data_IF_355541442957
#
_entry.id   IF_355541442957
#
_cell.length_a   1.000
_cell.length_b   1.000
_cell.length_c   1.000
_cell.angle_alpha   90.00
_cell.angle_beta   90.00
_cell.angle_gamma   90.00
#
_symmetry.space_group_name_H-M   'P 1'
#
loop_
_entity.id
_entity.type
_entity.pdbx_description
1 polymer ?
#
# COMPACT_ATOMS: atom_id res chain seq x y z
N UNK A 1 1.12 13.09 8.86
CA UNK A 1 0.20 13.99 8.57
C UNK A 1 -1.06 14.07 8.98
N UNK A 2 -1.82 12.25 9.21
CA UNK A 2 -2.52 12.40 10.13
C UNK A 2 -2.85 10.91 11.44
N UNK A 3 -3.33 11.00 12.70
CA UNK A 3 -3.37 9.78 13.33
C UNK A 3 -5.00 9.46 13.12
N UNK A 4 -4.77 8.51 12.77
CA UNK A 4 -6.29 7.10 12.45
C UNK A 4 -6.21 6.72 13.96
N UNK A 5 -7.46 6.83 14.63
CA UNK A 5 -8.11 5.68 15.42
C UNK A 5 -9.41 4.99 15.15
N UNK A 6 -9.16 3.76 15.03
CA UNK A 6 -9.83 2.68 14.94
C UNK A 6 -10.66 2.17 16.49
N UNK A 7 -12.00 2.59 16.61
CA UNK A 7 -12.78 2.70 17.65
C UNK A 7 -14.28 2.29 17.38
N UNK A 8 -14.78 1.27 18.24
CA UNK A 8 -16.03 0.69 18.45
C UNK A 8 -16.84 1.97 18.84
N UNK A 9 -16.39 2.06 20.27
CA UNK A 9 -16.54 3.43 21.23
C UNK A 9 -16.93 4.74 21.00
N UNK A 10 -15.76 4.83 20.50
CA UNK A 10 -14.92 5.92 20.29
C UNK A 10 -14.18 6.97 20.86
N UNK A 11 -14.01 6.04 21.73
CA UNK A 11 -13.16 6.24 23.25
C UNK A 11 -11.98 6.67 22.97
N UNK A 12 -11.01 6.06 22.20
CA UNK A 12 -9.70 6.10 21.58
C UNK A 12 -9.18 7.53 20.97
N UNK A 13 -10.27 7.50 20.35
CA UNK A 13 -10.67 9.11 19.43
C UNK A 13 -10.70 10.33 19.95
N UNK A 14 -11.49 10.31 21.04
CA UNK A 14 -12.02 11.16 22.01
C UNK A 14 -10.86 11.63 22.96
N UNK A 15 -10.49 10.27 23.42
CA UNK A 15 -8.95 10.87 24.40
C UNK A 15 -7.79 11.15 23.49
N UNK A 16 -7.79 10.94 22.11
CA UNK A 16 -6.30 11.44 21.07
C UNK A 16 -6.95 13.06 21.28
N UNK A 17 -8.27 13.29 21.05
CA UNK A 17 -8.68 14.67 20.78
C UNK A 17 -8.35 15.62 21.66
N UNK A 18 -8.40 15.08 22.81
CA UNK A 18 -8.68 15.80 24.27
C UNK A 18 -6.89 16.24 24.13
N UNK A 19 -5.86 15.78 23.52
CA UNK A 19 -4.36 16.64 23.32
C UNK A 19 -3.94 17.73 22.54
N UNK A 20 -5.65 18.21 21.08
CA UNK A 20 -5.09 18.83 20.42
C UNK A 20 -4.16 18.85 19.67
N UNK A 21 -3.76 17.52 19.35
CA UNK A 21 -2.80 16.92 18.36
C UNK A 21 -2.80 17.99 17.17
N UNK A 22 -1.57 18.79 16.64
CA UNK A 22 -1.02 19.53 15.46
C UNK A 22 -1.56 18.77 14.01
N UNK A 23 -2.25 17.69 14.41
CA UNK A 23 -2.81 17.32 13.04
C UNK A 23 -4.33 16.29 13.26
N UNK A 24 -4.92 16.13 12.81
CA UNK A 24 -6.12 15.87 12.44
C UNK A 24 -6.59 14.32 12.79
N UNK A 25 -7.39 14.22 13.73
CA UNK A 25 -8.12 12.51 13.90
C UNK A 25 -9.14 11.71 13.50
N UNK A 26 -8.63 11.28 12.59
CA UNK A 26 -9.45 10.49 11.23
C UNK A 26 -10.11 9.08 12.40
N UNK A 27 -11.49 8.95 12.72
CA UNK A 27 -11.86 8.57 13.92
C UNK A 27 -12.45 6.97 12.78
N UNK A 28 -12.35 6.18 12.70
CA UNK A 28 -12.85 4.16 12.05
C UNK A 28 -14.12 4.07 13.02
N UNK A 29 -15.25 3.85 12.90
CA UNK A 29 -15.89 2.93 13.24
C UNK A 29 -17.20 2.69 12.51
N UNK A 30 -17.57 1.61 13.34
CA UNK A 30 -18.56 0.34 12.26
C UNK A 30 -20.14 1.41 13.17
N UNK A 31 -20.40 1.79 14.40
CA UNK A 31 -21.18 1.94 14.63
C UNK A 31 -21.95 3.65 14.03
N UNK A 32 -22.23 3.61 13.67
CA UNK A 32 -23.30 5.28 12.83
C UNK A 32 -23.29 6.02 13.95
N UNK A 33 -23.83 5.60 15.54
CA UNK A 33 -24.38 6.39 16.23
C UNK A 33 -22.89 7.40 17.15
N UNK A 34 -22.13 6.21 17.28
CA UNK A 34 -20.67 7.20 17.59
C UNK A 34 -20.26 7.56 16.27
N UNK A 35 -19.86 7.62 15.26
CA UNK A 35 -19.72 8.26 14.24
C UNK A 35 -20.43 9.55 14.47
N UNK A 36 -21.85 9.61 14.22
CA UNK A 36 -22.29 11.22 14.18
C UNK A 36 -21.66 11.72 15.82
N UNK A 37 -21.93 11.37 16.95
CA UNK A 37 -21.62 11.42 18.32
C UNK A 37 -20.00 12.43 18.31
N UNK A 38 -18.85 11.50 17.50
CA UNK A 38 -17.34 11.90 17.18
C UNK A 38 -17.45 12.88 16.02
N UNK A 39 -18.29 13.66 15.41
CA UNK A 39 -18.24 14.96 14.78
C UNK A 39 -18.68 15.87 15.33
N UNK A 40 -19.10 15.88 16.63
CA UNK A 40 -18.76 16.71 17.51
C UNK A 40 -17.64 17.53 18.49
N UNK A 41 -16.62 16.59 18.24
CA UNK A 41 -15.21 16.37 18.82
C UNK A 41 -14.40 17.29 18.04
N UNK A 42 -13.51 18.08 18.60
CA UNK A 42 -12.52 18.92 17.84
C UNK A 42 -11.65 18.16 17.21
N UNK A 43 -11.29 18.57 16.11
CA UNK A 43 -10.35 17.95 15.11
C UNK A 43 -10.39 16.21 15.06
N UNK A 44 -11.76 15.81 14.79
CA UNK A 44 -11.85 14.62 15.16
C UNK A 44 -12.72 14.63 13.52
N UNK A 45 -12.36 13.72 12.47
CA UNK A 45 -13.05 13.74 11.36
C UNK A 45 -13.38 12.18 11.50
N UNK A 46 -14.96 12.00 11.16
CA UNK A 46 -15.38 10.25 11.86
C UNK A 46 -16.01 9.80 10.46
N UNK A 47 -15.02 8.66 9.85
CA UNK A 47 -15.52 8.06 9.37
C UNK A 47 -16.56 6.46 9.52
N UNK A 48 -17.07 5.88 8.83
CA UNK A 48 -18.15 4.58 8.76
C UNK A 48 -16.41 3.65 8.45
N UNK A 49 -16.61 2.46 8.91
CA UNK A 49 -15.50 1.26 9.09
C UNK A 49 -15.92 -0.27 9.13
N UNK A 50 -16.30 -0.82 8.37
CA UNK A 50 -16.72 -2.18 8.88
C UNK A 50 -15.73 -2.72 10.05
N UNK A 51 -16.45 -3.33 10.66
CA UNK A 51 -15.42 -4.43 11.27
C UNK A 51 -14.58 -5.20 10.84
N UNK A 52 -13.47 -5.06 11.41
CA UNK A 52 -12.45 -6.59 11.04
C UNK A 52 -11.87 -7.05 11.99
N UNK A 53 -11.29 -8.46 11.60
CA UNK A 53 -10.35 -9.14 12.53
C UNK A 53 -9.49 -9.33 12.58
N UNK A 54 -9.02 -8.90 11.00
CA UNK A 54 -7.56 -8.23 10.91
C UNK A 54 -6.57 -7.04 11.06
N UNK A 55 -6.03 -7.26 11.52
CA UNK A 55 -4.82 -5.79 11.63
C UNK A 55 -4.74 -5.26 10.29
N UNK A 56 -4.22 -6.51 9.17
CA UNK A 56 -3.69 -5.89 7.80
C UNK A 56 -5.19 -5.08 7.32
N UNK A 57 -6.34 -5.85 7.51
CA UNK A 57 -7.77 -5.39 6.81
C UNK A 57 -8.27 -4.06 7.35
N UNK A 58 -7.90 -3.77 8.60
CA UNK A 58 -7.89 -2.29 9.83
C UNK A 58 -7.14 -1.23 9.50
N UNK A 59 -5.81 -1.74 8.77
CA UNK A 59 -5.18 -1.27 8.58
C UNK A 59 -5.27 -0.24 6.87
N UNK A 60 -5.83 -1.37 6.14
CA UNK A 60 -6.06 -0.83 5.35
C UNK A 60 -7.38 0.49 5.18
N UNK A 61 -8.11 -0.47 5.88
CA UNK A 61 -9.27 0.79 6.27
C UNK A 61 -8.90 1.83 6.70
N UNK A 62 -8.17 1.79 7.70
CA UNK A 62 -7.38 3.49 8.38
C UNK A 62 -6.55 4.16 7.62
N UNK A 63 -5.90 2.94 6.28
CA UNK A 63 -5.39 4.46 4.97
C UNK A 63 -6.90 4.94 4.39
N UNK A 64 -7.26 4.18 3.51
CA UNK A 64 -8.42 4.78 2.76
C UNK A 64 -9.02 5.60 3.74
N UNK A 65 -9.77 5.30 5.07
CA UNK A 65 -10.20 6.93 5.84
C UNK A 65 -9.35 7.71 5.84
N UNK A 66 -8.49 8.14 5.99
CA UNK A 66 -7.45 9.05 5.70
C UNK A 66 -7.13 9.71 4.24
N UNK A 67 -6.85 9.08 3.63
CA UNK A 67 -7.06 9.12 1.91
C UNK A 67 -8.76 9.94 1.75
N UNK A 68 -9.48 9.28 1.88
CA UNK A 68 -11.15 9.86 1.71
C UNK A 68 -11.50 11.26 2.09
N UNK A 69 -10.80 11.42 3.51
CA UNK A 69 -10.68 12.86 4.38
C UNK A 69 -9.72 13.96 3.74
N UNK A 70 -9.19 13.27 2.59
CA UNK A 70 -8.39 14.35 2.27
C UNK A 70 -7.21 14.74 3.71
N UNK A 71 -6.69 14.16 4.34
CA UNK A 71 -6.28 14.54 5.36
C UNK A 71 -4.95 14.11 5.07
N UNK A 72 -4.51 13.29 4.03
CA UNK A 72 -3.35 12.03 4.23
C UNK A 72 -3.50 12.25 2.84
N UNK A 73 -2.13 11.87 1.59
CA UNK A 73 -1.87 11.47 0.14
C UNK A 73 -0.67 10.74 0.68
N UNK A 74 -0.70 9.79 -0.67
CA UNK A 74 -0.05 8.62 -1.08
C UNK A 74 1.33 8.89 -0.04
N UNK A 75 1.77 7.95 0.34
CA UNK A 75 3.49 8.80 0.63
C UNK A 75 3.24 9.59 2.38
N UNK A 76 2.33 9.58 2.61
CA UNK A 76 2.57 10.50 3.93
C UNK A 76 2.60 9.10 4.86
N UNK A 77 3.00 9.37 6.34
CA UNK A 77 2.77 8.99 7.42
C UNK A 77 1.80 9.16 8.41
N UNK A 78 1.50 8.21 8.53
CA UNK A 78 0.12 7.89 9.56
C UNK A 78 0.53 6.99 10.98
N UNK A 79 0.22 7.87 11.97
CA UNK A 79 0.00 6.96 12.93
C UNK A 79 -1.17 5.97 13.30
N UNK A 80 -1.27 5.16 13.38
CA UNK A 80 -2.67 4.20 13.66
C UNK A 80 -2.67 3.67 15.33
N UNK A 81 -4.19 4.14 15.55
CA UNK A 81 -4.24 3.55 17.05
C UNK A 81 -5.46 2.82 16.99
N UNK A 82 -5.44 1.54 17.87
CA UNK A 82 -5.97 0.50 17.98
C UNK A 82 -6.42 0.06 19.30
N UNK A 83 -7.67 -0.63 19.55
CA UNK A 83 -7.56 -1.63 20.37
C UNK A 83 -7.54 -3.28 20.01
N UNK A 84 -6.80 -4.35 20.00
CA UNK A 84 -6.81 -6.01 19.80
C UNK A 84 -8.06 -6.01 21.14
N UNK A 85 -8.86 -6.73 20.09
CA UNK A 85 -9.37 -7.63 21.55
C UNK A 85 -8.61 -8.53 21.72
N UNK A 86 -8.08 -9.13 23.13
CA UNK A 86 -7.42 -9.90 23.45
C UNK A 86 -8.23 -10.96 24.63
N UNK A 87 -8.95 -11.75 24.45
CA UNK A 87 -9.37 -13.15 25.26
C UNK A 87 -9.71 -12.55 27.15
N UNK A 88 -8.49 -11.62 27.16
CA UNK A 88 -8.44 -11.20 28.66
C UNK A 88 -8.62 -9.44 28.65
N UNK A 89 -8.97 -8.70 28.18
CA UNK A 89 -8.82 -6.91 28.28
C UNK A 89 -10.46 -6.85 27.72
N UNK A 90 -10.91 -5.74 28.45
CA UNK A 90 -12.01 -4.63 28.33
C UNK A 90 -11.57 -4.15 27.25
N UNK A 91 -12.79 -4.37 26.34
CA UNK A 91 -13.57 -3.70 24.61
C UNK A 91 -12.89 -2.10 24.84
N UNK A 92 -12.58 -1.81 25.52
CA UNK A 92 -11.90 -0.13 25.56
C UNK A 92 -10.12 0.16 25.84
N UNK A 93 -9.47 -0.87 25.65
CA UNK A 93 -8.08 -0.87 25.87
C UNK A 93 -7.26 -0.24 24.23
N UNK A 94 -7.00 0.64 24.24
CA UNK A 94 -5.80 0.95 22.86
C UNK A 94 -5.05 0.80 23.51
N UNK A 95 -4.41 -0.86 22.49
CA UNK A 95 -3.38 -1.43 23.01
C UNK A 95 -2.17 -1.74 21.71
N UNK A 96 -2.73 -1.13 20.68
CA UNK A 96 -1.80 -0.64 19.33
C UNK A 96 -1.27 0.51 18.93
N UNK A 97 -0.73 0.87 18.54
CA UNK A 97 -0.05 1.97 18.42
C UNK A 97 0.97 1.39 16.89
N UNK A 98 0.83 2.22 15.68
CA UNK A 98 1.99 2.21 14.39
C UNK A 98 1.97 3.01 13.54
N UNK A 99 3.25 2.64 13.11
CA UNK A 99 3.49 3.89 12.17
C UNK A 99 3.16 3.46 10.69
N UNK A 100 2.39 3.88 9.90
CA UNK A 100 2.11 3.20 8.54
C UNK A 100 2.57 4.48 8.11
N UNK A 101 2.67 4.15 6.60
CA UNK A 101 3.00 4.75 5.53
C UNK A 101 1.44 4.88 4.21
N UNK A 102 0.75 5.61 4.41
CA UNK A 102 -0.79 5.94 3.14
C UNK A 102 -0.26 5.39 2.13
N UNK A 103 -0.71 4.56 1.98
CA UNK A 103 -0.38 4.49 0.04
C UNK A 103 -1.92 3.35 -0.29
N UNK A 104 -2.08 3.91 -1.56
CA UNK A 104 -3.22 3.38 -2.50
C UNK A 104 -2.76 2.10 -3.01
N UNK A 105 -3.29 1.05 -2.51
CA UNK A 105 -3.02 -0.43 -3.23
C UNK A 105 -3.65 -0.34 -4.89
N UNK A 106 -2.99 -0.39 -5.67
CA UNK A 106 -3.23 -0.30 -7.28
C UNK A 106 -3.43 -2.17 -7.83
N UNK A 107 -2.83 -2.79 -7.25
CA UNK A 107 -2.77 -4.10 -8.16
C UNK A 107 -2.37 -4.99 -6.50
N UNK A 108 -3.11 -6.48 -6.46
CA UNK A 108 -2.86 -7.44 -5.85
C UNK A 108 -1.87 -8.28 -6.71
N UNK A 109 -1.19 -9.48 -6.65
CA UNK A 109 -0.77 -10.39 -7.29
C UNK A 109 0.23 -11.54 -6.66
N UNK A 110 0.75 -12.35 -6.94
CA UNK A 110 1.35 -13.33 -6.51
C UNK A 110 2.62 -13.59 -6.87
N UNK A 111 3.47 -13.47 -5.78
CA UNK A 111 4.79 -13.42 -5.60
C UNK A 111 5.88 -14.62 -6.50
N UNK A 112 6.32 -13.95 -7.37
CA UNK A 112 7.25 -15.02 -8.06
C UNK A 112 9.10 -15.01 -7.97
N UNK A 113 9.13 -13.66 -7.69
CA UNK A 113 10.86 -13.42 -7.08
C UNK A 113 10.41 -12.23 -6.41
N UNK A 114 10.50 -12.36 -4.65
CA UNK A 114 10.37 -11.51 -3.77
C UNK A 114 11.77 -10.19 -3.74
N UNK A 115 11.18 -9.17 -2.88
CA UNK A 115 12.07 -7.98 -3.17
C UNK A 115 11.07 -7.13 -2.68
N UNK A 116 11.40 -5.50 -2.92
CA UNK A 116 10.76 -4.25 -3.13
C UNK A 116 11.70 -3.11 -3.92
N UNK A 117 10.68 -2.25 -4.39
CA UNK A 117 11.67 -1.30 -5.45
C UNK A 117 10.11 -0.39 -5.44
N UNK A 118 10.90 0.71 -5.83
CA UNK A 118 10.69 1.70 -6.79
C UNK A 118 10.84 2.39 -8.18
N UNK A 119 9.99 2.62 -8.63
CA UNK A 119 10.76 2.86 -10.11
C UNK A 119 9.04 3.91 -11.04
N UNK A 120 9.67 4.76 -12.18
CA UNK A 120 8.72 5.08 -13.02
C UNK A 120 7.77 2.97 -13.76
N UNK A 121 6.99 3.47 -13.55
CA UNK A 121 5.74 2.61 -14.58
C UNK A 121 6.54 2.57 -16.02
N UNK A 122 6.40 1.44 -16.70
CA UNK A 122 6.51 1.60 -18.17
C UNK A 122 5.89 0.05 -18.90
N UNK A 123 4.88 0.20 -19.54
CA UNK A 123 4.16 -0.68 -20.08
C UNK A 123 4.45 -1.38 -20.98
N UNK A 124 4.74 -2.48 -21.53
CA UNK A 124 5.48 -2.69 -22.28
C UNK A 124 4.44 -4.15 -22.85
N UNK A 125 3.82 -3.66 -23.99
CA UNK A 125 3.47 -4.83 -24.98
C UNK A 125 4.04 -5.68 -26.15
N UNK A 126 4.58 -5.48 -26.75
CA UNK A 126 5.62 -6.05 -27.67
C UNK A 126 7.30 -6.25 -27.19
N UNK A 127 7.65 -5.95 -25.73
CA UNK A 127 8.91 -6.33 -25.53
C UNK A 127 10.20 -5.77 -25.78
N UNK A 128 9.46 -4.66 -26.70
CA UNK A 128 10.96 -3.42 -26.46
C UNK A 128 11.14 -2.68 -25.32
N UNK A 129 12.64 -2.60 -25.17
CA UNK A 129 12.86 -2.11 -23.82
C UNK A 129 13.82 -0.72 -24.31
N UNK A 130 13.63 0.12 -25.67
CA UNK A 130 14.17 1.27 -26.41
C UNK A 130 14.27 2.20 -25.60
N UNK A 131 12.15 2.16 -25.34
CA UNK A 131 11.84 4.14 -24.95
C UNK A 131 12.04 3.67 -23.08
N UNK A 132 12.41 2.39 -22.40
CA UNK A 132 12.06 2.63 -21.51
C UNK A 132 13.18 3.16 -19.93
N UNK A 133 12.87 3.21 -19.41
CA UNK A 133 13.67 4.18 -18.43
C UNK A 133 14.88 3.58 -17.53
N UNK A 134 15.72 4.03 -17.00
CA UNK A 134 16.58 3.41 -16.42
C UNK A 134 15.88 2.88 -15.08
N UNK A 135 15.74 2.33 -14.37
CA UNK A 135 15.36 1.62 -12.70
C UNK A 135 13.91 1.05 -13.06
N UNK A 136 13.25 1.01 -14.32
CA UNK A 136 11.76 0.89 -14.44
C UNK A 136 10.52 -0.37 -14.04
N UNK A 137 9.65 -0.42 -13.47
CA UNK A 137 8.84 -1.56 -12.99
C UNK A 137 8.06 -1.76 -14.48
N UNK A 138 8.11 -2.81 -15.21
CA UNK A 138 7.92 -3.21 -16.23
C UNK A 138 6.24 -3.49 -15.78
N UNK A 139 4.87 -3.49 -16.38
CA UNK A 139 3.93 -3.59 -16.43
C UNK A 139 3.63 -4.36 -17.75
N UNK A 140 3.47 -5.79 -17.69
CA UNK A 140 2.73 -6.77 -18.88
C UNK A 140 1.35 -6.95 -19.01
N UNK A 141 1.03 -6.38 -19.81
CA UNK A 141 -0.60 -6.95 -20.64
C UNK A 141 -0.58 -8.58 -20.14
N UNK A 142 -2.38 -8.72 -20.59
CA UNK A 142 -2.60 -10.51 -20.33
C UNK A 142 -2.44 -11.11 -21.64
N UNK A 143 -2.46 -10.41 -22.73
CA UNK A 143 -1.81 -10.89 -23.78
C UNK A 143 -0.23 -10.99 -24.36
N UNK A 144 0.41 -10.21 -23.74
CA UNK A 144 1.97 -10.19 -23.88
C UNK A 144 2.35 -11.45 -23.84
N UNK A 145 3.09 -11.97 -25.07
CA UNK A 145 3.75 -13.38 -25.09
C UNK A 145 5.30 -13.14 -26.22
N UNK A 146 6.12 -12.01 -25.72
CA UNK A 146 7.06 -11.54 -26.55
C UNK A 146 8.16 -12.07 -25.27
N UNK A 147 9.41 -11.69 -25.72
CA UNK A 147 11.14 -11.83 -25.33
C UNK A 147 11.25 -10.45 -25.09
N UNK A 148 12.16 -10.10 -24.45
CA UNK A 148 12.45 -8.39 -23.98
C UNK A 148 13.44 -8.75 -25.16
N UNK A 149 13.64 -7.33 -25.63
CA UNK A 149 14.44 -6.54 -27.06
C UNK A 149 15.05 -5.85 -26.20
N UNK A 150 16.69 -5.55 -26.43
CA UNK A 150 17.33 -4.40 -25.55
C UNK A 150 17.70 -4.69 -24.32
N UNK A 151 17.77 -3.31 -23.54
CA UNK A 151 18.69 -3.51 -22.49
C UNK A 151 18.25 -4.04 -21.07
N UNK A 152 17.80 -5.31 -20.36
CA UNK A 152 17.48 -5.38 -19.25
C UNK A 152 17.97 -5.40 -18.69
N UNK A 153 19.44 -4.43 -17.98
CA UNK A 153 19.74 -3.81 -16.90
C UNK A 153 18.68 -2.63 -16.34
N UNK A 154 18.06 -1.98 -17.21
CA UNK A 154 17.02 -1.38 -17.09
C UNK A 154 15.88 -1.68 -15.93
N UNK A 155 15.32 -2.98 -16.28
CA UNK A 155 14.31 -3.61 -15.41
C UNK A 155 14.53 -3.61 -13.79
N UNK A 156 13.45 -2.41 -12.65
CA UNK A 156 13.88 -2.53 -11.39
C UNK A 156 12.64 -3.72 -11.06
N UNK A 157 12.13 -4.08 -11.55
CA UNK A 157 10.84 -4.86 -11.19
C UNK A 157 9.92 -5.69 -12.34
N UNK A 158 9.24 -6.12 -11.90
CA UNK A 158 8.00 -6.81 -13.27
C UNK A 158 7.03 -7.38 -12.79
N UNK A 159 5.52 -6.46 -13.28
CA UNK A 159 4.42 -6.92 -12.66
C UNK A 159 3.71 -7.72 -13.89
N UNK A 160 3.31 -8.33 -13.86
CA UNK A 160 2.87 -9.36 -14.95
C UNK A 160 1.12 -9.76 -14.75
N UNK A 161 0.22 -9.14 -15.84
CA UNK A 161 -1.17 -9.50 -15.57
C UNK A 161 -1.39 -10.81 -15.22
N UNK A 162 -1.12 -11.39 -16.44
CA UNK A 162 -0.71 -13.00 -16.27
C UNK A 162 -1.20 -13.75 -15.07
N UNK A 163 -1.79 -14.76 -14.42
CA UNK A 163 -0.80 -15.38 -13.78
C UNK A 163 -0.55 -16.68 -14.15
N UNK A 164 1.08 -16.81 -13.71
CA UNK A 164 2.20 -17.76 -13.64
C UNK A 164 3.42 -17.17 -13.09
N UNK A 165 3.81 -18.37 -12.79
CA UNK A 165 5.25 -18.30 -12.14
C UNK A 165 6.61 -18.98 -13.06
N UNK A 166 6.14 -19.47 -14.33
CA UNK A 166 7.10 -19.98 -14.89
C UNK A 166 7.09 -19.51 -16.53
N UNK A 167 6.65 -18.31 -16.70
CA UNK A 167 6.91 -17.96 -18.44
C UNK A 167 7.97 -17.19 -18.22
N UNK A 168 8.65 -16.54 -19.14
CA UNK A 168 9.41 -15.80 -20.17
C UNK A 168 9.86 -14.73 -19.12
N UNK A 169 8.66 -14.06 -18.47
CA UNK A 169 8.94 -12.64 -17.77
C UNK A 169 9.60 -13.50 -16.51
N UNK A 170 9.03 -14.13 -15.81
CA UNK A 170 9.26 -15.00 -14.45
C UNK A 170 11.20 -15.27 -14.52
N UNK A 171 11.23 -16.32 -15.91
CA UNK A 171 12.66 -16.53 -15.90
C UNK A 171 13.91 -15.17 -15.82
N UNK A 172 13.80 -14.57 -16.65
CA UNK A 172 14.51 -12.94 -16.45
C UNK A 172 14.35 -12.67 -14.96
N UNK A 173 12.98 -12.41 -14.44
CA UNK A 173 13.60 -11.90 -13.48
C UNK A 173 14.16 -12.26 -11.93
N UNK A 174 13.73 -14.08 -12.23
CA UNK A 174 14.77 -14.67 -11.42
C UNK A 174 16.43 -15.18 -11.87
N UNK A 175 16.58 -14.72 -13.31
CA UNK A 175 18.03 -14.63 -13.77
C UNK A 175 18.87 -13.07 -13.27
N UNK A 176 17.77 -12.28 -13.35
CA UNK A 176 18.11 -10.60 -12.64
C UNK A 176 18.30 -10.40 -11.39
N UNK A 177 17.31 -11.67 -10.66
CA UNK A 177 17.09 -11.13 -9.48
C UNK A 177 16.26 -10.14 -8.78
N UNK A 178 15.86 -9.26 -10.10
CA UNK A 178 14.60 -8.70 -9.55
C UNK A 178 13.64 -8.84 -8.97
N UNK A 179 12.54 -8.37 -8.37
CA UNK A 179 11.27 -8.25 -7.90
C UNK A 179 10.23 -8.41 -8.84
N UNK A 180 9.32 -9.79 -8.24
CA UNK A 180 7.93 -10.03 -9.79
C UNK A 180 7.05 -10.18 -8.72
N UNK A 181 5.86 -9.81 -9.67
CA UNK A 181 4.47 -10.67 -9.42
C UNK A 181 3.82 -10.73 -10.33
N UNK A 182 2.83 -11.92 -10.28
CA UNK A 182 1.87 -12.39 -11.51
C UNK A 182 0.60 -12.25 -11.08
N UNK A 183 -0.37 -12.16 -12.18
CA UNK A 183 -1.83 -12.17 -11.78
C UNK A 183 -2.01 -10.99 -11.28
N UNK A 184 -1.39 -9.51 -11.40
CA UNK A 184 -1.48 -8.41 -11.12
C UNK A 184 -2.40 -7.77 -12.18
N UNK A 185 -2.79 -7.65 -13.06
CA UNK A 185 -3.65 -6.65 -14.33
C UNK A 185 -3.52 -4.75 -13.43
N UNK A 186 -2.76 -4.24 -13.74
CA UNK A 186 -2.73 -2.82 -13.59
C UNK A 186 -4.02 -2.11 -13.78
N UNK A 187 -4.85 -0.77 -13.59
CA UNK A 187 -5.69 -0.14 -13.75
C UNK A 187 -5.25 0.67 -14.66
N UNK A 188 -6.22 0.74 -15.95
CA UNK A 188 -6.16 1.44 -16.89
C UNK A 188 -5.67 2.89 -16.86
N UNK A 189 -6.38 3.63 -16.23
CA UNK A 189 -6.13 4.98 -15.47
C UNK A 189 -5.17 5.52 -15.36
N UNK A 190 -3.63 4.34 -15.13
CA UNK A 190 -2.35 4.72 -14.32
C UNK A 190 -1.53 5.15 -15.68
N UNK A 191 -1.19 6.29 -15.89
CA UNK A 191 -0.18 6.71 -16.99
C UNK A 191 0.94 5.94 -16.97
N UNK A 192 1.65 5.88 -17.99
CA UNK A 192 2.97 5.42 -17.83
C UNK A 192 3.82 6.72 -17.63
N UNK A 193 5.22 6.10 -16.75
CA UNK A 193 6.02 7.13 -16.03
C UNK A 193 5.36 7.28 -14.66
N UNK A 194 4.51 6.79 -14.13
CA UNK A 194 3.83 7.11 -12.81
C UNK A 194 4.47 6.18 -11.61
N UNK A 195 4.94 6.64 -10.94
CA UNK A 195 5.95 6.19 -9.87
C UNK A 195 4.87 5.00 -9.42
N UNK A 196 5.52 4.17 -9.33
CA UNK A 196 5.41 2.64 -8.67
C UNK A 196 6.19 2.39 -7.38
N UNK A 197 5.32 1.58 -6.26
CA UNK A 197 6.45 0.82 -5.42
C UNK A 197 6.07 -0.42 -5.45
N UNK A 198 6.78 -1.68 -6.00
CA UNK A 198 6.05 -2.82 -6.09
C UNK A 198 7.13 -3.63 -4.57
N UNK A 199 5.91 -4.40 -3.66
CA UNK A 199 6.52 -4.95 -2.84
C UNK A 199 5.94 -6.28 -2.93
N UNK A 200 7.20 -7.32 -3.78
CA UNK A 200 7.01 -8.35 -3.89
C UNK A 200 6.71 -9.14 -3.07
N UNK A 201 7.15 -9.32 -2.21
CA UNK A 201 7.09 -10.09 -0.64
C UNK A 201 5.63 -10.39 -0.11
N UNK A 202 5.09 -9.26 -0.31
CA UNK A 202 3.53 -8.97 -0.15
C UNK A 202 2.62 -9.26 -1.21
N UNK A 203 2.74 -9.15 -2.72
CA UNK A 203 2.14 -9.16 -3.09
C UNK A 203 1.33 -8.12 -3.92
N UNK A 204 2.18 -6.97 -3.74
CA UNK A 204 1.28 -5.75 -4.07
C UNK A 204 1.88 -4.71 -4.80
N UNK A 205 1.21 -3.77 -5.48
CA UNK A 205 1.95 -2.88 -5.86
C UNK A 205 0.86 -1.57 -5.62
N UNK A 206 1.91 -0.09 -5.13
CA UNK A 206 1.45 0.79 -4.57
C UNK A 206 1.97 2.22 -5.57
N UNK A 207 0.90 2.63 -5.55
CA UNK A 207 1.05 4.42 -5.92
C UNK A 207 1.68 5.41 -5.11
N UNK A 208 3.46 5.93 -5.69
CA UNK A 208 4.03 6.65 -5.25
C UNK A 208 5.33 5.85 -4.68
N UNK A 209 6.50 6.67 -4.53
CA UNK A 209 7.72 6.14 -3.73
C UNK A 209 7.13 5.70 -2.22
N UNK A 210 7.39 4.53 -1.64
CA UNK A 210 7.25 4.04 -0.27
C UNK A 210 8.76 3.50 -0.02
N UNK A 211 9.91 3.79 -0.35
CA UNK A 211 10.64 2.80 0.41
C UNK A 211 11.18 3.91 0.99
N UNK A 212 11.70 4.03 2.42
CA UNK A 212 12.74 4.64 2.88
C UNK A 212 14.08 4.48 3.05
N UNK A 213 14.64 5.49 3.43
CA UNK A 213 16.45 5.69 3.22
C UNK A 213 16.68 4.65 4.31
N UNK A 214 16.09 4.19 5.29
CA UNK A 214 16.45 3.17 5.75
C UNK A 214 16.34 1.34 5.57
N UNK A 215 15.71 1.06 4.30
CA UNK A 215 15.26 -0.50 3.79
C UNK A 215 16.52 -0.35 2.78
N UNK A 216 17.83 0.52 2.77
CA UNK A 216 19.30 0.05 2.14
C UNK A 216 20.05 -0.42 2.28
N UNK A 217 20.12 -0.83 3.58
CA UNK A 217 20.72 -2.08 4.20
C UNK A 217 20.67 -3.35 3.62
N UNK A 218 20.01 -4.14 3.04
CA UNK A 218 19.85 -5.70 2.81
C UNK A 218 20.67 -5.59 1.33
N UNK A 219 21.11 -5.08 0.34
CA UNK A 219 21.96 -5.24 -0.48
C UNK A 219 23.21 -4.98 0.12
N UNK A 220 23.90 -5.57 0.44
CA UNK A 220 25.54 -5.61 0.58
C UNK A 220 25.86 -7.70 -0.29
N UNK A 221 26.87 -6.95 -1.08
CA UNK A 221 27.49 -8.23 -1.93
C UNK A 221 27.68 -9.33 -1.24
#
# INVERSE_FOLDING_TARGET
SAIVAASESGYTARKTAKFRPGVPVVATTPNDRVRRQLALSWGVVPKYSSYRDGIDEMMEDAVDAALDADVARSGDTLVVLSGMMTELEDTNTTNMLKLHVAAETVATGRKVVGGRVAGPLAVVDDGDLSAVPDGAILSLPAHFEGEFEGDTSKIAGIIDARPGMTGYPALVARELGIPMISGAPLPRSLADGTTLTLHAERGVVFEGNLIRYGDRRGASP
#
